data_IF_309283845154
#
_entry.id   IF_309283845154
#
_cell.length_a   1.000
_cell.length_b   1.000
_cell.length_c   1.000
_cell.angle_alpha   90.00
_cell.angle_beta   90.00
_cell.angle_gamma   90.00
#
_symmetry.space_group_name_H-M   'P 1'
#
loop_
_entity.id
_entity.type
_entity.pdbx_description
1 polymer ?
#
# COMPACT_ATOMS: atom_id res chain seq x y z
N UNK A 1 -25.80 -6.25 -6.19
CA UNK A 1 -25.21 -7.26 -4.72
C UNK A 1 -25.88 -6.28 -3.41
N UNK A 2 -26.40 -6.69 -2.44
CA UNK A 2 -26.65 -6.36 -1.27
C UNK A 2 -26.10 -6.93 -0.52
N UNK A 3 -24.81 -6.42 -0.33
CA UNK A 3 -24.14 -7.18 1.23
C UNK A 3 -25.19 -7.35 2.32
N UNK A 4 -25.60 -8.30 2.86
CA UNK A 4 -26.49 -8.01 4.33
C UNK A 4 -25.51 -9.13 4.76
N UNK A 5 -24.80 -7.84 5.93
CA UNK A 5 -24.16 -8.73 6.63
C UNK A 5 -25.32 -8.77 8.01
N UNK A 6 -25.67 -9.65 8.24
CA UNK A 6 -26.47 -10.08 9.44
C UNK A 6 -26.07 -10.25 10.94
N UNK A 7 -24.53 -9.49 10.98
CA UNK A 7 -24.27 -9.34 12.24
C UNK A 7 -22.90 -7.73 12.46
N UNK A 8 -22.88 -7.50 13.47
CA UNK A 8 -22.13 -6.42 13.76
C UNK A 8 -21.52 -6.00 15.23
N UNK A 9 -20.62 -6.63 15.19
CA UNK A 9 -19.08 -7.00 16.63
C UNK A 9 -19.14 -8.52 16.87
N UNK A 10 -19.91 -8.91 15.80
CA UNK A 10 -19.98 -10.64 16.74
C UNK A 10 -21.53 -10.52 17.10
N UNK A 11 -22.37 -9.66 16.92
CA UNK A 11 -23.49 -9.39 17.48
C UNK A 11 -25.02 -9.54 16.32
N UNK A 12 -25.46 -10.47 16.14
CA UNK A 12 -26.87 -10.77 15.06
C UNK A 12 -27.31 -9.96 15.23
N UNK A 13 -27.76 -8.99 13.62
CA UNK A 13 -28.53 -8.18 13.55
C UNK A 13 -30.05 -8.66 12.76
N UNK A 14 -31.17 -7.67 13.27
CA UNK A 14 -32.25 -8.45 12.64
C UNK A 14 -32.64 -6.93 11.59
N UNK A 15 -32.04 -6.34 11.68
CA UNK A 15 -32.28 -4.96 9.91
C UNK A 15 -31.89 -4.60 10.01
N UNK A 16 -31.73 -3.75 9.13
CA UNK A 16 -30.48 -2.27 8.32
C UNK A 16 -31.00 -1.19 9.71
N UNK A 17 -32.24 -0.93 10.16
CA UNK A 17 -32.29 -0.01 11.21
C UNK A 17 -31.69 -0.40 12.31
N UNK A 18 -31.58 -1.51 12.71
CA UNK A 18 -30.84 -2.01 14.23
C UNK A 18 -29.49 -1.79 13.88
N UNK A 19 -28.97 -2.02 13.00
CA UNK A 19 -27.73 -1.87 12.58
C UNK A 19 -27.06 -0.57 12.48
N UNK A 20 -28.04 0.51 12.13
CA UNK A 20 -27.25 1.79 12.15
C UNK A 20 -27.92 2.39 13.55
N UNK A 21 -28.44 2.19 14.56
CA UNK A 21 -28.55 2.45 15.69
C UNK A 21 -27.44 2.17 16.70
N UNK A 22 -26.84 0.45 16.59
CA UNK A 22 -25.94 0.27 16.76
C UNK A 22 -24.35 1.29 16.47
N UNK A 23 -24.28 1.32 15.28
CA UNK A 23 -23.46 2.37 14.83
C UNK A 23 -23.58 3.24 15.69
N UNK A 24 -24.15 4.41 15.92
CA UNK A 24 -24.48 5.74 16.40
C UNK A 24 -24.68 5.67 17.50
N UNK A 25 -25.26 4.20 18.52
CA UNK A 25 -24.91 4.09 19.78
C UNK A 25 -23.28 4.27 20.05
N UNK A 26 -22.30 3.42 18.99
CA UNK A 26 -21.53 3.02 19.11
C UNK A 26 -20.45 4.09 18.65
N UNK A 27 -20.83 4.72 17.74
CA UNK A 27 -19.93 5.96 17.38
C UNK A 27 -21.09 7.12 17.77
N UNK A 28 -21.18 7.51 17.70
CA UNK A 28 -22.10 9.05 18.26
C UNK A 28 -21.63 10.21 17.34
N UNK A 29 -20.20 10.08 17.60
CA UNK A 29 -19.59 11.38 17.19
C UNK A 29 -19.37 11.38 15.18
N UNK A 30 -20.06 10.36 14.62
CA UNK A 30 -20.47 10.41 13.60
C UNK A 30 -21.63 11.07 13.13
N UNK A 31 -22.59 11.04 14.41
CA UNK A 31 -24.03 11.50 13.77
C UNK A 31 -24.55 12.58 14.09
N UNK A 32 -23.53 13.13 15.68
CA UNK A 32 -23.51 14.58 16.13
C UNK A 32 -23.05 15.49 16.36
N UNK A 33 -22.52 16.32 15.55
CA UNK A 33 -21.47 17.15 15.83
C UNK A 33 -20.98 17.70 16.50
N UNK A 34 -21.56 17.29 17.87
CA UNK A 34 -22.17 17.96 18.81
C UNK A 34 -20.88 17.26 19.87
N UNK A 35 -21.28 15.85 19.69
CA UNK A 35 -20.06 15.23 20.58
C UNK A 35 -18.76 14.68 20.07
N UNK A 36 -17.72 15.75 20.91
CA UNK A 36 -16.05 15.30 20.44
C UNK A 36 -15.99 14.47 21.34
N UNK A 37 -15.60 13.01 21.31
CA UNK A 37 -14.71 12.14 22.08
C UNK A 37 -13.71 11.96 20.82
N UNK A 38 -12.36 12.98 21.42
CA UNK A 38 -10.87 12.16 20.70
C UNK A 38 -10.42 11.74 22.02
N UNK A 39 -10.50 10.65 21.94
CA UNK A 39 -9.38 10.07 23.11
C UNK A 39 -7.98 10.46 23.56
N UNK A 40 -7.80 11.51 23.93
CA UNK A 40 -6.83 12.37 24.63
C UNK A 40 -5.69 11.99 24.40
N UNK A 41 -5.09 10.91 24.24
CA UNK A 41 -4.45 10.13 25.03
C UNK A 41 -3.51 9.69 23.57
N UNK A 42 -3.95 9.02 21.85
CA UNK A 42 -3.25 8.94 20.89
C UNK A 42 -2.75 10.12 20.10
N UNK A 43 -1.41 10.50 20.03
CA UNK A 43 -0.78 11.51 19.13
C UNK A 43 -0.03 10.72 18.28
N UNK A 44 -0.79 10.21 17.03
CA UNK A 44 -0.24 10.61 15.60
C UNK A 44 0.76 12.05 15.37
N UNK A 45 1.68 11.59 15.35
CA UNK A 45 2.95 12.90 15.75
C UNK A 45 2.46 13.65 14.09
N UNK A 46 2.37 14.75 14.17
CA UNK A 46 2.21 15.54 13.08
C UNK A 46 3.16 15.93 12.09
N UNK A 47 4.32 15.02 12.34
CA UNK A 47 5.16 14.40 11.71
C UNK A 47 5.07 12.83 10.87
N UNK A 48 4.28 13.24 10.83
CA UNK A 48 3.35 12.19 9.54
C UNK A 48 3.44 13.09 8.46
N UNK A 49 4.57 13.02 7.77
CA UNK A 49 5.23 13.74 6.32
C UNK A 49 4.13 13.19 5.20
N UNK A 50 2.43 14.18 5.34
CA UNK A 50 1.61 14.23 4.34
C UNK A 50 3.00 14.17 3.02
N UNK A 51 2.44 13.35 2.55
CA UNK A 51 3.09 13.41 0.87
C UNK A 51 2.54 14.48 0.34
N UNK A 52 2.87 15.91 0.78
CA UNK A 52 2.44 16.91 -0.06
C UNK A 52 3.11 16.89 -1.21
N UNK A 53 2.41 17.26 -1.96
CA UNK A 53 2.41 17.16 -3.76
C UNK A 53 2.92 18.61 -3.94
N UNK A 54 4.01 19.22 -3.48
CA UNK A 54 4.07 20.25 -3.95
C UNK A 54 4.86 20.46 -5.48
N UNK A 55 4.70 21.72 -6.16
CA UNK A 55 5.05 22.08 -7.21
C UNK A 55 6.88 21.59 -7.33
N UNK A 56 7.71 21.84 -6.66
CA UNK A 56 9.19 21.67 -6.65
C UNK A 56 9.25 19.67 -6.52
N UNK A 57 8.34 18.93 -5.89
CA UNK A 57 8.28 17.64 -5.78
C UNK A 57 7.46 16.77 -7.14
N UNK A 58 6.70 17.51 -7.69
CA UNK A 58 6.31 17.27 -9.34
C UNK A 58 7.33 17.21 -10.37
N UNK A 59 7.95 19.12 -9.98
CA UNK A 59 8.58 19.06 -10.99
C UNK A 59 10.12 18.10 -10.82
N UNK A 60 10.64 17.99 -9.66
CA UNK A 60 11.27 16.79 -9.51
C UNK A 60 11.41 15.38 -10.38
N UNK A 61 10.08 15.20 -10.01
CA UNK A 61 9.57 13.87 -10.61
C UNK A 61 9.31 13.93 -11.98
N UNK A 62 9.04 14.86 -12.71
CA UNK A 62 9.01 15.14 -14.10
C UNK A 62 10.37 15.25 -14.61
N UNK A 63 11.58 15.76 -14.14
CA UNK A 63 12.62 15.53 -14.54
C UNK A 63 13.50 14.29 -14.36
N UNK A 64 13.15 13.50 -13.52
CA UNK A 64 13.42 11.98 -13.42
C UNK A 64 13.26 11.09 -14.35
N UNK A 65 11.88 11.15 -14.71
CA UNK A 65 11.40 11.15 -15.80
C UNK A 65 11.53 11.40 -17.22
N UNK A 66 12.62 12.58 -17.15
CA UNK A 66 12.45 13.50 -18.57
C UNK A 66 11.26 14.18 -19.39
N UNK A 67 10.63 14.25 -18.59
CA UNK A 67 9.16 15.46 -18.87
C UNK A 67 9.97 16.92 -18.83
N UNK A 68 9.81 17.73 -20.06
CA UNK A 68 10.22 19.06 -19.98
C UNK A 68 9.23 20.41 -20.18
N UNK A 69 8.05 19.52 -20.89
CA UNK A 69 6.64 20.06 -20.82
C UNK A 69 5.82 18.62 -21.14
N UNK A 70 4.39 19.53 -21.28
CA UNK A 70 3.23 18.13 -21.67
C UNK A 70 2.41 19.45 -21.99
N UNK A 71 2.53 20.42 -23.01
CA UNK A 71 1.74 21.24 -23.92
C UNK A 71 1.56 20.27 -24.83
N UNK A 72 0.17 19.96 -25.20
CA UNK A 72 -0.16 19.52 -26.80
C UNK A 72 0.60 18.00 -26.77
N UNK A 73 0.42 17.33 -25.84
CA UNK A 73 0.95 15.37 -25.90
C UNK A 73 -0.17 14.77 -24.92
N UNK A 74 -0.53 13.60 -25.27
CA UNK A 74 -0.88 12.65 -24.83
C UNK A 74 -0.36 11.91 -23.50
N UNK A 75 -0.77 11.72 -22.57
CA UNK A 75 -0.09 10.99 -21.25
C UNK A 75 -0.81 9.98 -21.17
N UNK A 76 -0.75 8.50 -21.12
CA UNK A 76 -1.18 6.96 -20.73
C UNK A 76 -0.91 7.02 -18.84
N UNK A 77 -1.96 6.76 -18.77
CA UNK A 77 -1.80 6.59 -17.10
C UNK A 77 -2.87 4.60 -16.78
N UNK A 78 -2.11 3.79 -16.34
CA UNK A 78 -2.64 2.66 -16.65
C UNK A 78 -2.53 1.95 -15.42
N UNK A 79 -3.96 1.47 -14.49
CA UNK A 79 -3.83 0.56 -13.44
C UNK A 79 -4.31 -0.82 -13.85
N UNK A 80 -3.32 -1.33 -13.40
CA UNK A 80 -3.30 -3.15 -13.55
C UNK A 80 -3.96 -3.44 -12.10
N UNK A 81 -5.06 -3.43 -12.04
CA UNK A 81 -6.07 -3.59 -10.94
C UNK A 81 -5.97 -5.64 -11.22
N UNK A 82 -6.74 -5.94 -9.87
CA UNK A 82 -6.83 -7.46 -9.30
C UNK A 82 -8.13 -8.35 -10.02
N UNK A 83 -9.07 -7.25 -10.82
CA UNK A 83 -10.24 -8.03 -11.84
C UNK A 83 -9.75 -7.18 -13.44
N UNK A 84 -9.62 -5.70 -13.28
CA UNK A 84 -9.68 -4.89 -14.60
C UNK A 84 -8.15 -3.95 -14.81
N UNK A 85 -8.05 -4.32 -16.10
CA UNK A 85 -6.57 -3.09 -16.25
C UNK A 85 -7.75 -2.07 -16.55
N UNK A 86 -7.29 -0.69 -15.93
CA UNK A 86 -8.19 0.62 -16.39
C UNK A 86 -6.99 1.08 -16.92
N UNK A 87 -7.02 1.80 -18.32
CA UNK A 87 -6.54 2.48 -19.28
C UNK A 87 -7.22 3.78 -19.65
N UNK A 88 -5.97 4.90 -19.06
CA UNK A 88 -6.26 6.53 -19.10
C UNK A 88 -5.85 6.93 -20.04
N UNK A 89 -6.13 8.52 -20.82
CA UNK A 89 -5.78 8.76 -21.73
C UNK A 89 -5.94 10.04 -21.86
N UNK A 90 -4.75 11.23 -21.12
CA UNK A 90 -4.99 12.15 -21.00
C UNK A 90 -4.53 13.03 -22.83
N UNK A 91 -5.72 14.04 -23.58
CA UNK A 91 -4.72 14.86 -23.98
C UNK A 91 -4.84 16.36 -24.00
N UNK A 92 -3.67 16.64 -23.55
CA UNK A 92 -3.45 18.20 -22.69
C UNK A 92 -3.75 19.28 -23.71
N UNK A 93 -3.84 18.77 -25.09
CA UNK A 93 -4.22 19.93 -26.03
C UNK A 93 -5.91 20.49 -26.34
N UNK A 94 -6.51 19.04 -26.25
CA UNK A 94 -7.86 19.02 -25.98
C UNK A 94 -8.72 18.74 -24.91
N UNK A 95 -7.87 19.02 -23.84
CA UNK A 95 -8.31 19.01 -22.26
C UNK A 95 -9.26 18.08 -22.15
N UNK A 96 -9.02 16.58 -22.66
CA UNK A 96 -10.09 15.28 -22.58
C UNK A 96 -9.08 13.66 -21.90
N UNK A 97 -10.13 13.48 -21.69
CA UNK A 97 -9.69 12.14 -20.50
C UNK A 97 -10.25 11.27 -21.09
N UNK A 98 -9.78 9.68 -21.61
CA UNK A 98 -10.89 8.91 -22.10
C UNK A 98 -10.19 7.73 -21.25
N UNK A 99 -11.00 6.96 -20.75
CA UNK A 99 -11.00 5.46 -20.01
C UNK A 99 -11.63 4.21 -20.41
N UNK A 100 -10.44 3.87 -20.37
CA UNK A 100 -10.90 2.02 -21.07
C UNK A 100 -10.67 1.08 -20.12
N UNK A 101 -11.79 -0.04 -19.61
CA UNK A 101 -11.69 -1.09 -18.91
C UNK A 101 -11.25 -2.10 -19.79
N UNK A 102 -10.77 -3.16 -19.48
CA UNK A 102 -10.65 -4.20 -19.90
C UNK A 102 -9.97 -5.94 -18.69
N UNK A 103 -10.71 -6.84 -18.86
CA UNK A 103 -10.06 -7.89 -17.85
C UNK A 103 -8.56 -7.99 -17.57
N UNK A 104 -8.29 -8.04 -16.50
CA UNK A 104 -6.70 -8.45 -16.11
C UNK A 104 -6.53 -10.07 -16.51
N UNK A 105 -5.20 -10.13 -17.58
CA UNK A 105 -4.73 -11.34 -17.55
C UNK A 105 -3.67 -11.38 -16.53
N UNK A 106 -3.77 -12.43 -15.36
CA UNK A 106 -2.31 -12.06 -14.45
C UNK A 106 -1.53 -12.94 -14.96
N UNK A 107 -1.46 -13.77 -15.70
CA UNK A 107 -0.33 -14.43 -16.37
C UNK A 107 0.58 -13.45 -17.63
N UNK A 108 -0.30 -12.90 -18.16
CA UNK A 108 0.05 -11.64 -18.86
C UNK A 108 -0.33 -10.59 -18.88
N UNK A 109 0.10 -9.45 -18.24
CA UNK A 109 -0.64 -8.34 -18.40
C UNK A 109 -0.55 -7.42 -19.23
N UNK A 110 0.37 -7.92 -20.46
CA UNK A 110 0.36 -7.07 -22.22
C UNK A 110 -1.38 -7.44 -22.45
N UNK A 111 -1.54 -8.08 -21.92
CA UNK A 111 -3.00 -8.66 -22.98
C UNK A 111 -3.81 -7.34 -23.04
N UNK A 112 -3.85 -7.07 -21.32
CA UNK A 112 -4.76 -6.39 -21.00
C UNK A 112 -4.64 -4.61 -21.07
N UNK A 113 -3.48 -4.73 -21.41
CA UNK A 113 -2.96 -2.87 -22.07
C UNK A 113 -3.13 -2.99 -23.48
N UNK A 114 -2.52 -4.07 -24.31
CA UNK A 114 -2.70 -3.72 -25.70
C UNK A 114 -4.15 -3.99 -26.00
N UNK A 115 -5.07 -4.69 -25.17
CA UNK A 115 -6.72 -4.93 -25.55
C UNK A 115 -6.94 -3.10 -25.72
N UNK A 116 -6.43 -2.84 -24.34
CA UNK A 116 -6.92 -1.05 -24.29
C UNK A 116 -7.04 -0.31 -25.17
N UNK A 117 -5.24 -0.40 -26.27
CA UNK A 117 -4.74 0.59 -27.13
C UNK A 117 -5.17 -0.32 -28.19
N UNK A 118 -6.57 -1.14 -28.40
CA UNK A 118 -6.89 -1.41 -30.06
C UNK A 118 -5.61 -2.09 -30.39
N UNK A 119 -4.60 -2.93 -29.96
CA UNK A 119 -3.84 -3.44 -30.51
C UNK A 119 -3.69 -4.60 -30.58
N UNK A 120 -4.43 -5.49 -29.93
CA UNK A 120 -4.01 -6.70 -29.03
C UNK A 120 -4.64 -7.73 -30.48
N UNK A 121 -5.29 -7.80 -31.13
CA UNK A 121 -5.17 -8.12 -32.53
C UNK A 121 -4.50 -8.21 -33.46
N UNK A 122 -3.75 -7.18 -33.44
CA UNK A 122 -2.27 -7.11 -34.58
C UNK A 122 -1.21 -7.96 -34.09
N UNK A 123 -1.38 -7.98 -32.54
CA UNK A 123 -0.22 -8.25 -31.68
C UNK A 123 -0.57 -9.97 -31.88
N UNK A 124 -1.39 -10.42 -31.76
CA UNK A 124 -2.05 -11.75 -32.29
C UNK A 124 -1.71 -12.65 -33.51
N UNK A 125 -1.64 -11.54 -34.50
CA UNK A 125 -1.63 -11.92 -36.09
C UNK A 125 -0.10 -11.97 -36.49
N UNK A 126 0.59 -10.92 -35.47
CA UNK A 126 1.85 -10.86 -36.09
C UNK A 126 2.73 -12.25 -35.70
N UNK A 127 2.36 -12.07 -34.17
CA UNK A 127 2.55 -13.53 -32.96
C UNK A 127 4.02 -12.68 -32.43
N UNK A 128 3.89 -11.34 -31.91
CA UNK A 128 5.01 -10.81 -31.44
C UNK A 128 3.94 -9.32 -30.91
N UNK A 129 4.81 -8.91 -30.05
CA UNK A 129 4.05 -7.23 -29.18
C UNK A 129 4.46 -6.23 -29.82
N UNK A 130 5.42 -6.11 -31.32
CA UNK A 130 5.79 -5.00 -32.04
C UNK A 130 4.66 -3.96 -32.17
N UNK A 131 3.22 -4.43 -32.40
CA UNK A 131 2.43 -3.29 -32.68
C UNK A 131 1.80 -2.81 -31.76
N UNK A 132 1.93 -2.88 -29.96
CA UNK A 132 1.96 -2.62 -28.96
C UNK A 132 3.06 -1.44 -28.92
N UNK A 133 4.52 -2.16 -28.99
CA UNK A 133 5.80 -1.44 -29.24
C UNK A 133 5.43 0.01 -29.75
N UNK A 134 4.85 0.39 -31.09
CA UNK A 134 4.47 1.16 -32.02
C UNK A 134 3.81 2.04 -30.95
N UNK A 135 2.67 1.96 -30.67
CA UNK A 135 1.18 1.99 -30.44
C UNK A 135 1.62 3.28 -28.98
N UNK A 136 2.84 2.50 -28.46
CA UNK A 136 3.10 3.10 -27.45
C UNK A 136 4.45 4.58 -27.40
N UNK A 137 4.51 4.29 -28.61
CA UNK A 137 5.28 5.79 -29.34
C UNK A 137 4.58 7.12 -29.16
N UNK A 138 3.18 6.65 -29.87
CA UNK A 138 2.02 7.85 -29.37
C UNK A 138 2.23 8.30 -28.03
N UNK A 139 2.07 7.96 -27.07
CA UNK A 139 2.24 8.72 -25.29
C UNK A 139 3.56 9.20 -25.32
N UNK A 140 3.87 10.66 -24.54
CA UNK A 140 4.80 11.60 -24.44
C UNK A 140 5.16 10.67 -23.15
N UNK A 141 4.46 10.12 -22.16
CA UNK A 141 4.52 9.62 -20.72
C UNK A 141 3.61 9.24 -20.67
N UNK A 142 4.20 7.35 -19.95
CA UNK A 142 3.15 6.33 -19.63
C UNK A 142 3.86 6.09 -18.12
N UNK A 143 2.66 6.10 -17.39
CA UNK A 143 2.91 6.01 -15.70
C UNK A 143 1.84 4.62 -15.38
N UNK A 144 2.40 3.86 -15.00
CA UNK A 144 1.72 2.22 -14.25
C UNK A 144 1.68 2.60 -13.01
N UNK A 145 0.40 2.19 -12.55
CA UNK A 145 -0.12 1.31 -11.18
C UNK A 145 -0.77 -0.32 -11.02
N UNK A 146 -0.25 -0.46 -9.99
CA UNK A 146 -0.87 -2.33 -10.15
C UNK A 146 -1.36 -2.61 -8.59
N UNK A 147 -2.38 -3.61 -8.82
CA UNK A 147 -2.68 -4.17 -7.52
C UNK A 147 -3.13 -5.85 -8.17
N UNK A 148 -2.69 -5.72 -9.50
CA UNK A 148 -3.31 -7.53 -9.81
C UNK A 148 -3.15 -8.53 -9.26
N UNK A 149 -2.39 -8.34 -8.11
CA UNK A 149 -1.65 -9.66 -7.06
C UNK A 149 -2.19 -9.79 -5.76
N UNK A 150 -3.43 -8.25 -5.51
CA UNK A 150 -4.26 -8.97 -4.46
C UNK A 150 -4.17 -8.25 -3.32
N UNK A 151 -2.85 -7.23 -3.50
CA UNK A 151 -2.26 -6.26 -2.68
C UNK A 151 -0.96 -7.04 -1.84
N UNK A 152 0.11 -6.01 -1.46
CA UNK A 152 1.15 -6.63 -0.72
C UNK A 152 0.93 -7.88 0.21
N UNK A 153 0.77 -8.91 0.61
CA UNK A 153 0.50 -9.44 1.90
C UNK A 153 1.99 -9.42 2.96
N UNK A 154 1.51 -8.63 4.12
CA UNK A 154 2.09 -8.29 5.23
C UNK A 154 1.61 -9.41 6.30
N UNK A 155 2.86 -9.76 6.91
CA UNK A 155 2.55 -10.02 8.54
C UNK A 155 3.22 -9.36 9.81
N UNK A 156 2.37 -9.02 10.40
CA UNK A 156 3.26 -8.24 11.40
C UNK A 156 3.89 -8.96 13.00
N UNK A 157 5.00 -9.06 13.20
CA UNK A 157 5.18 -9.18 13.84
C UNK A 157 5.55 -8.23 15.54
N UNK A 158 4.85 -8.23 16.33
CA UNK A 158 5.19 -7.32 17.30
C UNK A 158 5.08 -7.63 19.02
N UNK A 159 5.77 -6.67 19.52
CA UNK A 159 6.04 -6.79 21.25
C UNK A 159 4.65 -7.11 21.79
N UNK A 160 3.84 -6.06 21.70
CA UNK A 160 2.65 -5.38 21.99
C UNK A 160 2.01 -4.91 21.10
N UNK A 161 0.57 -5.81 21.30
CA UNK A 161 -0.37 -5.52 20.62
C UNK A 161 -1.08 -4.49 19.77
N UNK A 162 -1.04 -3.69 21.95
CA UNK A 162 -2.15 -2.33 21.55
C UNK A 162 -0.70 -0.93 21.74
N UNK A 163 0.07 -1.51 21.51
CA UNK A 163 1.56 -0.28 21.07
C UNK A 163 1.88 -0.54 19.76
N UNK A 164 3.07 -1.24 19.69
CA UNK A 164 3.91 -1.46 18.46
C UNK A 164 2.97 -2.30 17.45
N UNK A 165 2.46 -2.98 18.11
CA UNK A 165 1.53 -4.00 17.16
C UNK A 165 0.29 -2.88 16.63
N UNK A 166 -0.49 -1.92 17.28
CA UNK A 166 -0.95 -1.22 16.54
C UNK A 166 -0.08 -0.02 15.32
N UNK A 167 1.20 0.21 15.80
CA UNK A 167 1.77 1.14 14.96
C UNK A 167 1.46 0.31 13.48
N UNK A 168 2.72 -0.90 13.73
CA UNK A 168 2.93 -2.07 12.96
C UNK A 168 1.72 -2.37 12.04
N UNK A 169 0.20 -2.44 12.20
CA UNK A 169 -0.34 -2.48 11.40
C UNK A 169 -0.91 -1.90 10.65
N UNK A 170 -1.11 -0.54 11.36
CA UNK A 170 -1.68 0.84 10.38
C UNK A 170 -0.28 1.09 9.69
N UNK A 171 1.04 1.16 9.77
CA UNK A 171 2.14 1.19 8.93
C UNK A 171 1.95 0.20 7.67
N UNK A 172 1.64 -0.99 7.96
CA UNK A 172 1.05 -1.75 6.91
C UNK A 172 -0.01 -1.12 6.26
N UNK A 173 -1.20 -1.01 6.60
CA UNK A 173 -2.48 -0.74 5.87
C UNK A 173 -2.09 0.84 5.00
N UNK A 174 -1.82 1.93 5.78
CA UNK A 174 -1.49 3.00 5.08
C UNK A 174 -0.24 2.52 4.05
N UNK A 175 0.74 1.88 4.18
CA UNK A 175 1.44 1.24 2.65
C UNK A 175 0.69 1.01 1.62
N UNK A 176 -0.82 0.31 1.52
CA UNK A 176 -1.39 -0.12 0.65
C UNK A 176 -1.40 -1.47 0.92
N UNK A 177 -1.06 -2.30 1.69
CA UNK A 177 -0.67 -3.89 1.94
C UNK A 177 -1.71 -4.04 2.58
N UNK A 178 -2.05 -5.57 1.95
CA UNK A 178 -2.90 -6.76 2.63
C UNK A 178 -2.82 -7.20 4.19
N UNK A 179 -2.99 -7.11 5.47
CA UNK A 179 -2.81 -7.82 5.85
C UNK A 179 -3.39 -9.29 6.37
N UNK A 180 -2.61 -10.29 6.34
CA UNK A 180 -2.67 -11.82 6.20
C UNK A 180 -2.24 -12.34 7.64
N UNK A 181 -1.70 -12.01 8.27
CA UNK A 181 -1.28 -12.06 10.30
C UNK A 181 -1.31 -10.92 11.14
N UNK A 182 -0.95 -11.07 11.71
CA UNK A 182 -0.76 -10.40 12.96
C UNK A 182 -0.60 -11.20 14.18
N UNK A 183 0.69 -11.08 14.67
CA UNK A 183 1.22 -11.30 15.82
C UNK A 183 2.06 -10.87 16.95
N UNK A 184 2.03 -11.28 18.13
CA UNK A 184 1.90 -10.25 19.34
C UNK A 184 3.24 -11.52 20.30
N UNK A 185 4.16 -10.70 21.01
CA UNK A 185 4.37 -11.18 22.39
C UNK A 185 5.92 -12.02 21.43
N UNK A 186 6.17 -13.37 22.52
CA UNK A 186 7.22 -13.88 22.19
C UNK A 186 6.64 -15.50 21.15
N UNK A 187 7.16 -15.62 20.08
CA UNK A 187 6.54 -16.36 19.01
C UNK A 187 6.81 -17.71 19.62
N UNK A 188 6.20 -18.55 19.29
CA UNK A 188 6.32 -20.12 19.04
C UNK A 188 6.94 -20.99 18.01
N UNK A 189 7.53 -21.97 18.45
CA UNK A 189 8.46 -22.17 16.70
C UNK A 189 7.00 -23.08 16.02
N UNK A 190 5.93 -23.36 16.18
CA UNK A 190 4.82 -22.97 15.67
C UNK A 190 4.27 -22.15 15.02
N UNK A 191 3.85 -21.04 15.74
CA UNK A 191 3.46 -19.59 15.45
C UNK A 191 4.48 -19.12 13.89
N UNK A 192 5.86 -19.72 14.51
CA UNK A 192 6.45 -19.23 13.19
C UNK A 192 6.85 -20.03 12.22
N UNK A 193 6.39 -20.91 12.18
CA UNK A 193 5.91 -22.33 11.03
C UNK A 193 4.63 -21.38 10.11
N UNK A 194 3.89 -21.17 11.18
CA UNK A 194 2.41 -20.67 10.47
C UNK A 194 2.20 -19.56 9.49
N UNK A 195 3.11 -18.31 9.74
CA UNK A 195 3.60 -17.64 9.39
C UNK A 195 3.68 -17.73 7.86
N UNK A 196 4.86 -18.64 7.41
CA UNK A 196 5.34 -19.08 6.50
C UNK A 196 4.35 -20.37 5.88
N UNK A 197 3.54 -21.15 6.67
CA UNK A 197 3.22 -22.11 5.26
C UNK A 197 1.43 -21.59 5.38
N UNK A 198 1.05 -20.42 6.18
CA UNK A 198 -0.50 -20.98 6.06
C UNK A 198 -0.81 -19.79 6.00
N UNK A 199 -0.15 -18.21 6.41
CA UNK A 199 -0.11 -16.73 5.72
C UNK A 199 -0.02 -16.59 4.46
N UNK A 200 1.26 -17.24 4.26
CA UNK A 200 1.97 -16.88 2.93
C UNK A 200 2.43 -15.54 2.92
N UNK A 201 2.93 -14.72 3.87
CA UNK A 201 3.11 -13.32 3.64
C UNK A 201 4.53 -13.20 2.75
N UNK A 202 3.86 -11.76 2.01
CA UNK A 202 4.90 -11.14 0.71
C UNK A 202 6.22 -10.61 1.29
N UNK A 203 6.14 -10.01 2.42
CA UNK A 203 6.70 -9.45 3.29
C UNK A 203 6.30 -9.51 4.68
N UNK A 204 7.59 -9.82 5.96
CA UNK A 204 7.18 -9.59 7.30
C UNK A 204 7.67 -8.74 8.08
N UNK A 205 6.53 -7.29 8.46
CA UNK A 205 7.38 -6.42 9.85
C UNK A 205 7.29 -6.88 11.20
N UNK A 206 9.02 -6.67 11.93
CA UNK A 206 8.90 -6.99 13.03
C UNK A 206 9.32 -5.67 13.76
N UNK A 207 8.60 -5.47 14.40
CA UNK A 207 8.22 -4.37 15.31
C UNK A 207 8.53 -4.62 16.90
N UNK A 208 8.81 -3.39 17.80
CA UNK A 208 8.59 -3.60 19.14
C UNK A 208 9.97 -2.73 19.76
N UNK A 209 9.30 -2.94 21.50
CA UNK A 209 10.34 -2.34 22.18
C UNK A 209 10.58 -0.62 22.01
N UNK A 210 10.85 -0.34 22.76
CA UNK A 210 11.03 1.33 22.53
C UNK A 210 12.81 1.48 21.99
N UNK A 211 13.10 2.75 22.00
CA UNK A 211 14.94 3.19 21.78
C UNK A 211 15.62 3.30 22.94
N UNK A 212 16.85 3.49 22.88
CA UNK A 212 17.57 3.67 24.24
C UNK A 212 16.80 2.92 26.00
N UNK A 213 16.96 1.66 25.68
CA UNK A 213 16.43 0.73 27.35
C UNK A 213 15.16 -0.27 26.97
N UNK A 214 14.31 -0.01 25.68
CA UNK A 214 12.99 -0.74 25.80
C UNK A 214 13.90 -2.17 25.64
N UNK A 215 12.37 -3.16 25.57
CA UNK A 215 12.56 -4.58 25.07
C UNK A 215 13.37 -5.39 24.37
N UNK A 216 14.59 -5.63 24.66
CA UNK A 216 15.49 -6.67 23.58
C UNK A 216 15.63 -8.02 23.74
N UNK A 217 14.86 -8.68 24.58
CA UNK A 217 14.84 -10.10 24.59
C UNK A 217 14.07 -10.89 23.46
N UNK A 218 12.63 -10.41 23.44
CA UNK A 218 11.65 -10.80 22.69
C UNK A 218 11.78 -10.54 21.25
N UNK A 219 12.51 -9.46 21.32
CA UNK A 219 12.83 -9.14 19.84
C UNK A 219 14.00 -10.08 19.32
N UNK A 220 14.91 -10.13 19.82
CA UNK A 220 15.97 -10.91 18.97
C UNK A 220 15.19 -12.48 19.73
N UNK A 221 14.43 -13.06 20.19
CA UNK A 221 13.97 -14.52 20.46
C UNK A 221 13.36 -14.25 18.74
N UNK A 222 11.94 -13.51 19.05
CA UNK A 222 11.57 -13.38 17.02
C UNK A 222 11.88 -13.48 15.86
N UNK A 223 13.65 -12.57 15.71
CA UNK A 223 14.10 -12.54 14.84
C UNK A 223 14.52 -13.92 14.89
N UNK A 224 15.32 -14.61 15.67
CA UNK A 224 15.61 -16.15 15.60
C UNK A 224 14.86 -17.11 14.82
N UNK A 225 13.45 -16.67 15.40
CA UNK A 225 12.29 -17.48 15.16
C UNK A 225 12.09 -17.82 13.36
N UNK A 226 11.55 -16.68 13.06
CA UNK A 226 11.78 -16.02 12.17
C UNK A 226 12.41 -16.71 11.18
N UNK A 227 13.77 -16.18 11.27
CA UNK A 227 15.27 -16.73 10.55
C UNK A 227 15.11 -18.08 10.32
N UNK A 228 14.44 -18.52 11.66
CA UNK A 228 14.65 -20.75 11.40
C UNK A 228 13.39 -21.01 10.79
N UNK A 229 12.28 -20.48 10.81
CA UNK A 229 11.36 -20.57 9.89
C UNK A 229 11.37 -20.32 8.51
N UNK A 230 11.96 -19.45 7.56
CA UNK A 230 12.49 -18.96 6.61
C UNK A 230 12.43 -20.05 5.25
N UNK A 231 12.90 -21.21 6.12
CA UNK A 231 12.88 -22.56 5.55
C UNK A 231 11.46 -22.75 4.80
N UNK A 232 10.95 -22.80 5.51
CA UNK A 232 9.00 -23.10 5.07
C UNK A 232 8.43 -22.70 4.16
N UNK A 233 9.46 -21.11 3.42
CA UNK A 233 8.64 -20.26 2.28
C UNK A 233 8.75 -20.78 1.02
N UNK A 234 7.84 -21.96 1.17
CA UNK A 234 7.84 -22.83 -0.72
C UNK A 234 7.41 -22.21 -1.36
N UNK A 235 6.77 -20.91 -1.32
CA UNK A 235 5.56 -20.13 -2.53
C UNK A 235 6.36 -19.10 -2.60
N UNK A 236 7.79 -18.83 -2.00
CA UNK A 236 8.43 -17.69 -2.85
C UNK A 236 10.10 -18.57 -3.43
N UNK A 237 10.68 -18.23 -4.52
CA UNK A 237 11.80 -18.37 -4.67
C UNK A 237 13.08 -17.94 -4.42
N UNK A 238 12.82 -16.25 -4.02
CA UNK A 238 13.34 -15.63 -3.47
C UNK A 238 13.15 -15.30 -1.68
N UNK A 239 12.78 -15.69 -1.28
CA UNK A 239 12.71 -16.31 0.09
C UNK A 239 11.48 -14.52 1.12
N UNK A 240 11.43 -14.44 1.62
CA UNK A 240 10.38 -13.42 2.02
C UNK A 240 11.46 -12.27 3.00
N UNK A 241 11.34 -11.42 2.53
CA UNK A 241 11.98 -10.33 3.24
C UNK A 241 11.45 -9.57 4.37
N UNK A 242 12.35 -9.05 5.38
CA UNK A 242 11.79 -8.84 7.18
C UNK A 242 12.33 -7.28 6.94
N UNK A 243 11.08 -6.93 7.41
CA UNK A 243 11.22 -5.59 7.46
C UNK A 243 11.27 -5.61 9.27
N UNK A 244 12.59 -4.72 9.74
CA UNK A 244 12.78 -4.70 11.11
C UNK A 244 12.67 -2.83 11.36
N UNK A 245 11.90 -2.57 11.88
CA UNK A 245 11.29 -1.18 12.44
C UNK A 245 11.25 -1.36 14.33
N UNK A 246 11.80 -1.73 15.21
CA UNK A 246 12.13 -2.04 16.73
C UNK A 246 12.83 -1.04 16.73
N UNK A 247 13.69 -1.10 18.73
CA UNK A 247 14.45 -0.93 18.87
C UNK A 247 15.62 -1.06 18.36
N UNK A 248 16.17 0.25 18.11
CA UNK A 248 17.70 0.73 17.47
C UNK A 248 18.88 -0.15 18.52
N UNK A 249 18.72 -0.16 19.39
CA UNK A 249 19.92 -1.05 20.18
C UNK A 249 20.44 -2.27 20.16
N UNK A 250 19.36 -3.02 19.52
CA UNK A 250 19.91 -4.46 18.98
C UNK A 250 19.68 -4.32 16.97
N UNK A 251 19.30 -3.43 16.77
CA UNK A 251 19.14 -3.36 15.03
C UNK A 251 20.54 -4.32 14.46
N UNK A 252 21.74 -4.25 14.57
CA UNK A 252 22.91 -4.66 13.94
C UNK A 252 22.44 -6.13 14.40
N UNK A 253 22.06 -6.50 15.70
CA UNK A 253 22.27 -8.36 15.83
C UNK A 253 20.98 -8.60 15.36
N UNK A 254 19.80 -7.98 15.07
CA UNK A 254 18.80 -8.48 14.29
C UNK A 254 19.23 -8.33 12.62
N UNK A 255 20.06 -7.91 12.31
CA UNK A 255 20.38 -7.63 11.03
C UNK A 255 21.69 -9.45 11.03
N UNK A 256 22.54 -9.15 11.75
CA UNK A 256 23.21 -10.49 11.55
C UNK A 256 22.28 -11.52 11.72
N UNK A 257 21.30 -12.02 12.51
CA UNK A 257 20.44 -12.88 12.82
C UNK A 257 19.90 -13.64 11.41
N UNK A 258 19.79 -12.46 10.85
CA UNK A 258 19.08 -12.64 9.31
C UNK A 258 19.65 -12.88 8.07
N UNK A 259 21.17 -12.24 8.07
CA UNK A 259 22.02 -12.51 7.06
C UNK A 259 22.85 -13.59 6.90
N UNK A 260 22.59 -14.21 8.44
CA UNK A 260 23.18 -15.37 8.67
C UNK A 260 22.31 -16.97 8.05
N UNK A 261 21.49 -16.08 7.90
CA UNK A 261 20.33 -17.40 7.13
C UNK A 261 19.57 -17.24 5.71
N UNK A 262 20.27 -16.24 5.23
CA UNK A 262 20.55 -16.12 3.73
C UNK A 262 18.73 -14.89 3.63
N UNK A 263 18.43 -14.26 4.66
CA UNK A 263 17.02 -13.82 4.76
C UNK A 263 17.45 -12.16 4.23
N UNK A 264 16.31 -11.56 4.05
CA UNK A 264 16.49 -10.49 3.01
C UNK A 264 16.28 -9.24 4.57
N UNK A 265 16.66 -8.52 4.82
CA UNK A 265 16.22 -8.00 6.16
C UNK A 265 16.69 -6.11 5.48
N UNK A 266 15.32 -5.23 5.76
CA UNK A 266 15.69 -4.18 6.06
C UNK A 266 15.39 -3.35 7.06
N UNK A 267 16.71 -2.52 7.63
CA UNK A 267 16.36 -2.07 8.88
C UNK A 267 15.50 -0.61 8.74
N UNK A 268 14.65 -0.10 9.61
CA UNK A 268 14.21 1.55 9.82
C UNK A 268 14.59 1.99 10.67
N UNK A 269 13.75 3.28 11.08
CA UNK A 269 14.09 4.07 12.35
C UNK A 269 12.81 3.11 13.10
N UNK A 270 12.84 2.73 14.44
CA UNK A 270 11.65 2.50 15.05
C UNK A 270 10.38 3.25 14.58
N UNK A 271 9.55 2.46 14.56
CA UNK A 271 8.14 2.73 14.30
C UNK A 271 7.42 3.27 15.38
N UNK A 272 8.20 2.92 16.70
CA UNK A 272 7.78 3.36 17.98
C UNK A 272 8.48 3.53 18.72
N UNK A 273 9.33 4.31 18.66
CA UNK A 273 10.71 4.86 19.37
C UNK A 273 10.44 5.46 20.64
N UNK A 274 9.69 6.00 21.27
CA UNK A 274 8.80 6.31 22.58
C UNK A 274 7.53 5.44 22.67
N UNK A 275 7.07 4.94 23.84
CA UNK A 275 5.92 4.97 24.27
C UNK A 275 5.03 6.14 24.09
N UNK A 276 3.78 5.32 22.69
CA UNK A 276 2.87 6.39 22.16
C UNK A 276 3.19 7.46 21.00
N UNK A 277 4.54 7.52 20.78
CA UNK A 277 5.28 8.17 20.01
C UNK A 277 5.08 7.07 18.66
N UNK A 278 4.64 7.46 17.64
CA UNK A 278 4.67 6.81 16.47
C UNK A 278 4.97 7.21 15.33
N UNK A 279 6.37 6.60 14.35
CA UNK A 279 6.57 7.03 13.06
C UNK A 279 6.28 6.15 11.76
N UNK A 280 4.92 5.98 11.66
CA UNK A 280 4.26 5.71 10.42
C UNK A 280 4.94 5.46 9.18
N UNK A 281 5.39 6.56 8.92
CA UNK A 281 5.82 6.51 7.67
C UNK A 281 7.35 6.12 7.14
N UNK A 282 8.01 6.01 8.28
CA UNK A 282 9.18 4.96 8.13
C UNK A 282 9.07 3.58 7.74
N UNK A 283 7.86 3.32 7.98
CA UNK A 283 7.71 1.98 7.90
C UNK A 283 7.10 1.74 6.27
N UNK A 284 6.33 2.77 6.50
CA UNK A 284 5.41 3.09 4.90
C UNK A 284 6.59 2.91 3.41
N UNK A 285 7.84 3.91 3.53
CA UNK A 285 8.58 3.88 2.53
C UNK A 285 9.21 2.54 2.06
N UNK A 286 9.54 1.94 3.42
CA UNK A 286 10.43 0.41 2.88
C UNK A 286 9.20 -0.36 2.87
N UNK A 287 7.83 -0.39 3.09
CA UNK A 287 6.77 -1.54 2.44
C UNK A 287 6.78 -0.89 1.35
N UNK A 288 6.67 0.02 0.14
CA UNK A 288 6.70 0.52 -0.68
C UNK A 288 7.83 0.17 -1.50
N UNK A 289 8.96 0.49 -0.72
CA UNK A 289 10.32 0.00 -1.73
C UNK A 289 10.90 -1.50 -2.22
N UNK A 290 10.16 -2.11 -1.13
CA UNK A 290 10.29 -3.92 -1.06
C UNK A 290 8.92 -4.26 -2.12
N UNK A 291 7.57 -3.65 -2.44
CA UNK A 291 6.79 -3.48 -3.07
C UNK A 291 6.92 -3.49 -4.62
N UNK A 292 7.55 -2.39 -4.78
CA UNK A 292 8.77 -2.57 -6.11
C UNK A 292 9.38 -3.91 -6.84
N UNK A 293 10.20 -4.10 -5.76
CA UNK A 293 11.38 -5.20 -5.76
C UNK A 293 10.08 -6.54 -6.04
N UNK A 294 9.01 -6.87 -5.34
CA UNK A 294 8.51 -8.10 -5.63
C UNK A 294 7.47 -7.98 -6.50
N UNK A 295 7.17 -6.56 -7.25
CA UNK A 295 6.42 -6.58 -8.40
C UNK A 295 7.68 -7.25 -9.10
N UNK A 296 8.39 -6.57 -9.57
CA UNK A 296 9.09 -6.74 -10.81
C UNK A 296 9.76 -8.03 -11.04
N UNK A 297 10.15 -8.71 -9.84
CA UNK A 297 10.00 -10.46 -9.26
C UNK A 297 8.72 -11.22 -10.10
N UNK A 298 7.67 -10.43 -10.10
CA UNK A 298 6.57 -11.23 -10.78
C UNK A 298 6.08 -10.88 -12.35
N UNK A 299 6.11 -12.66 -12.78
CA UNK A 299 6.01 -13.04 -14.16
C UNK A 299 5.08 -11.83 -15.11
N UNK A 300 6.03 -11.26 -15.62
CA UNK A 300 4.84 -10.76 -16.29
C UNK A 300 5.00 -9.19 -16.41
N UNK A 301 5.14 -8.82 -15.44
CA UNK A 301 5.41 -7.15 -15.05
C UNK A 301 6.61 -6.76 -15.41
N UNK A 302 7.66 -7.37 -15.49
CA UNK A 302 9.03 -6.85 -16.04
C UNK A 302 9.18 -6.72 -17.18
N UNK A 303 8.30 -6.72 -18.48
CA UNK A 303 8.44 -6.71 -19.66
C UNK A 303 6.94 -5.38 -19.87
N UNK A 304 6.07 -5.12 -18.89
CA UNK A 304 5.35 -4.21 -18.99
C UNK A 304 6.16 -3.14 -18.51
N UNK A 305 7.05 -3.21 -17.48
CA UNK A 305 7.88 -2.06 -17.14
C UNK A 305 8.25 -1.06 -18.02
N UNK A 306 9.36 -2.03 -18.83
CA UNK A 306 9.84 -1.95 -20.08
C UNK A 306 9.27 -0.80 -20.80
N UNK A 307 7.92 -1.09 -21.07
CA UNK A 307 6.68 0.60 -21.86
C UNK A 307 6.93 1.27 -21.12
N UNK A 308 7.25 1.24 -19.80
CA UNK A 308 6.65 2.97 -18.57
C UNK A 308 8.03 3.20 -18.56
N UNK A 309 7.30 4.58 -18.13
CA UNK A 309 8.24 5.75 -17.97
C UNK A 309 8.48 5.79 -16.18
N UNK A 310 7.96 5.34 -15.51
CA UNK A 310 7.73 5.26 -14.24
C UNK A 310 7.53 3.96 -13.36
N UNK A 311 8.48 3.95 -12.17
CA UNK A 311 8.22 2.54 -11.86
C UNK A 311 6.70 2.31 -11.16
N UNK A 312 6.53 1.05 -11.07
CA UNK A 312 4.83 0.37 -10.20
C UNK A 312 4.52 1.12 -9.38
N UNK A 313 3.66 2.05 -8.78
CA UNK A 313 2.99 2.18 -7.82
C UNK A 313 2.24 0.82 -6.99
N UNK A 314 1.30 1.10 -6.07
CA UNK A 314 0.50 0.24 -5.26
C UNK A 314 -0.67 1.03 -6.21
N UNK A 315 -1.81 0.51 -6.80
CA UNK A 315 -3.42 1.37 -6.90
C UNK A 315 -3.64 1.91 -5.67
N UNK A 316 -3.62 1.67 -4.36
CA UNK A 316 -3.96 2.44 -3.12
C UNK A 316 -3.55 3.37 -2.77
N UNK A 317 -1.74 2.87 -2.88
CA UNK A 317 -1.04 4.89 -2.60
C UNK A 317 -1.48 5.62 -4.10
N UNK A 318 -1.52 5.28 -5.08
CA UNK A 318 -2.16 5.85 -6.70
C UNK A 318 -3.26 6.65 -6.24
N UNK A 319 -4.35 5.89 -6.00
CA UNK A 319 -5.38 6.23 -5.86
C UNK A 319 -5.32 7.91 -4.06
N UNK A 320 -4.70 6.93 -3.25
CA UNK A 320 -4.23 8.62 -1.54
C UNK A 320 -3.83 9.81 -2.28
N UNK A 321 -3.14 9.56 -3.42
CA UNK A 321 -2.13 10.99 -4.42
C UNK A 321 -3.24 11.14 -4.69
N UNK A 322 -4.01 10.64 -5.48
CA UNK A 322 -5.41 11.41 -6.36
C UNK A 322 -6.52 11.95 -5.33
N UNK A 323 -6.53 11.16 -4.29
CA UNK A 323 -7.41 11.67 -3.25
C UNK A 323 -6.71 12.75 -2.15
N UNK A 324 -5.62 13.68 -2.15
CA UNK A 324 -5.02 14.30 -1.81
C UNK A 324 -5.22 15.25 -2.51
N UNK A 325 -4.91 15.36 -3.96
CA UNK A 325 -4.73 15.98 -4.69
C UNK A 325 -6.05 17.01 -4.83
N UNK A 326 -7.32 15.74 -5.08
CA UNK A 326 -8.77 16.20 -4.83
C UNK A 326 -8.76 16.84 -3.95
N UNK A 327 -9.01 16.56 -2.57
CA UNK A 327 -8.68 17.72 -1.31
C UNK A 327 -8.08 19.23 -1.68
N UNK A 328 -6.69 19.26 -1.74
CA UNK A 328 -6.09 20.16 -1.90
C UNK A 328 -6.18 21.32 -2.94
N UNK A 329 -6.29 20.55 -3.89
CA UNK A 329 -6.58 21.03 -5.36
C UNK A 329 -4.99 21.12 -5.74
N UNK A 330 -4.73 22.00 -7.21
CA UNK A 330 -3.74 22.10 -8.17
C UNK A 330 -3.34 23.62 -8.25
N UNK A 331 -2.18 24.12 -8.17
CA UNK A 331 -1.47 25.81 -8.44
C UNK A 331 -3.12 26.76 -8.30
N UNK A 332 -3.43 27.52 -9.54
CA UNK A 332 -4.91 28.18 -8.84
C UNK A 332 -6.24 27.56 -8.84
N UNK A 333 -6.24 26.30 -9.05
CA UNK A 333 -7.75 25.19 -8.74
C UNK A 333 -7.54 25.05 -7.32
N UNK A 334 -8.59 25.55 -6.45
CA UNK A 334 -9.07 25.15 -5.35
C UNK A 334 -9.43 23.75 -5.05
N UNK A 335 -9.23 22.61 -4.13
CA UNK A 335 -9.76 21.76 -3.94
C UNK A 335 -10.59 21.72 -3.46
N UNK A 336 -11.35 20.19 -3.04
CA UNK A 336 -13.10 20.09 -2.71
C UNK A 336 -13.27 20.27 -0.98
N UNK A 337 -11.85 20.59 -0.16
CA UNK A 337 -11.27 20.13 1.00
C UNK A 337 -12.02 19.06 1.64
N UNK A 338 -11.98 18.95 2.82
CA UNK A 338 -12.37 17.64 3.26
C UNK A 338 -13.18 16.63 2.98
N UNK A 339 -12.76 15.45 2.49
CA UNK A 339 -13.10 14.49 1.90
C UNK A 339 -12.97 12.69 2.43
N UNK A 340 -13.82 12.34 2.43
CA UNK A 340 -14.16 11.08 2.38
C UNK A 340 -14.03 9.90 1.39
N UNK A 341 -13.49 8.96 0.96
CA UNK A 341 -13.78 8.23 -0.63
C UNK A 341 -13.58 6.45 -0.13
N UNK A 342 -14.18 5.35 -0.57
CA UNK A 342 -14.11 4.77 -0.57
C UNK A 342 -14.26 3.95 -1.94
N UNK A 343 -12.72 2.85 -1.92
CA UNK A 343 -12.87 2.12 -3.17
C UNK A 343 -13.01 1.15 -3.04
N UNK A 344 -13.89 0.97 -3.92
CA UNK A 344 -14.84 -0.36 -3.83
C UNK A 344 -13.96 -1.53 -4.86
N UNK A 345 -12.70 -2.15 -4.56
CA UNK A 345 -12.31 -3.20 -5.63
C UNK A 345 -13.03 -4.45 -5.34
N UNK A 346 -12.31 -5.63 -6.38
CA UNK A 346 -13.07 -6.66 -6.28
C UNK A 346 -11.99 -7.99 -5.36
N UNK A 347 -11.23 -7.38 -5.11
CA UNK A 347 -9.92 -8.08 -4.43
C UNK A 347 -10.42 -7.29 -2.66
N UNK A 348 -10.12 -5.86 -2.42
CA UNK A 348 -10.15 -4.72 -1.82
C UNK A 348 -10.78 -3.83 -1.34
N UNK A 349 -11.32 -3.04 -0.38
CA UNK A 349 -12.12 -2.06 -0.13
C UNK A 349 -11.32 -1.12 0.93
N UNK A 350 -10.80 -0.06 0.11
CA UNK A 350 -10.02 1.15 0.44
C UNK A 350 -10.44 2.49 0.86
N UNK A 351 -10.45 2.39 2.37
CA UNK A 351 -10.93 3.67 2.91
C UNK A 351 -9.95 4.83 3.03
N UNK A 352 -10.21 5.80 2.79
CA UNK A 352 -9.49 7.20 2.77
C UNK A 352 -10.06 8.45 3.35
N UNK A 353 -10.08 9.28 3.94
CA UNK A 353 -9.83 10.16 4.88
C UNK A 353 -8.56 11.37 4.35
N UNK A 354 -9.00 12.58 4.12
CA UNK A 354 -8.46 14.05 4.23
C UNK A 354 -9.15 14.95 4.71
N UNK A 355 -8.56 15.35 5.54
CA UNK A 355 -8.84 16.38 6.17
C UNK A 355 -7.74 17.65 6.52
N UNK A 356 -7.86 18.61 5.69
CA UNK A 356 -7.49 19.78 5.93
C UNK A 356 -6.67 20.61 6.71
N UNK A 357 -8.08 20.93 7.33
CA UNK A 357 -7.72 21.29 9.04
C UNK A 357 -8.49 20.43 10.32
N UNK A 358 -7.73 19.84 11.43
CA UNK A 358 -8.36 18.81 12.30
C UNK A 358 -9.08 20.11 12.91
N UNK A 359 -10.38 20.28 13.01
CA UNK A 359 -11.28 21.10 13.75
C UNK A 359 -11.75 20.77 15.19
N UNK A 360 -10.59 19.37 15.74
CA UNK A 360 -10.93 18.88 17.12
C UNK A 360 -9.66 19.37 17.78
N UNK A 361 -8.09 19.85 16.87
CA UNK A 361 -7.28 20.60 17.79
C UNK A 361 -7.09 22.15 17.16
N UNK A 362 -7.36 22.72 18.24
CA UNK A 362 -7.78 24.31 17.64
C UNK A 362 -6.23 25.22 18.14
#
# INVERSE_FOLDING_TARGET
GMCRIDEWNGIKVYSEMERVDLVRNTYPWYFYKHISLADDTSFIAEDAEVEEVDEGIVAQFRKEIGITGLADEKVLVVDFGSTFTKIGIFDTRQETFDLRYKPTTIEDIRIGLADGLDVLDACRESGDWKPLDQKMREFAVRLPCSSAKGGLKVATVSLVKEESGFAAELAALTAGAKLVGSYDGQLTAEQARNIYERDQPEIILLSGGTDHGGDTYTQLHNARMLARASRYASYSDYGVPVIYAGNQDIRQRIENIFCYRDVDVRSTPNVMPEINDFHIEVVNETIRNLFQTVIIRAKGFDVVEDYMDAPFIPTPRAAFRGINLLANGYGDEKGLGNIMALDIGGATTDFYSNVNDNPLYQ
#
